data_IF_040113800136
#
_entry.id   IF_040113800136
#
_cell.length_a   1.000
_cell.length_b   1.000
_cell.length_c   1.000
_cell.angle_alpha   90.00
_cell.angle_beta   90.00
_cell.angle_gamma   90.00
#
_symmetry.space_group_name_H-M   'P 1'
#
loop_
_entity.id
_entity.type
_entity.pdbx_description
1 polymer ?
#
# COMPACT_ATOMS: atom_id res chain seq x y z
N UNK A 1 -68.98 56.85 -26.76
CA UNK A 1 -68.19 57.41 -25.72
C UNK A 1 -66.82 56.09 -25.86
N UNK A 2 -65.82 56.28 -26.15
CA UNK A 2 -64.74 57.60 -26.59
C UNK A 2 -64.29 57.33 -28.02
N UNK A 3 -64.13 58.63 -28.33
CA UNK A 3 -63.93 58.45 -30.23
C UNK A 3 -62.82 59.64 -30.06
N UNK A 4 -62.22 59.97 -29.22
CA UNK A 4 -61.50 61.37 -28.69
C UNK A 4 -60.01 61.36 -28.38
N UNK A 5 -59.62 60.19 -28.93
CA UNK A 5 -58.22 59.83 -28.41
C UNK A 5 -57.37 59.57 -29.78
N UNK A 6 -58.09 59.44 -30.95
CA UNK A 6 -57.13 59.35 -31.95
C UNK A 6 -57.50 60.54 -33.18
N UNK A 7 -56.73 61.37 -33.61
CA UNK A 7 -57.01 62.66 -34.54
C UNK A 7 -56.96 62.08 -35.75
N UNK A 8 -57.33 60.43 -36.34
CA UNK A 8 -57.43 60.12 -37.28
C UNK A 8 -58.41 58.72 -37.13
N UNK A 9 -59.34 58.52 -38.04
CA UNK A 9 -59.96 57.73 -37.63
C UNK A 9 -59.67 56.14 -38.25
N UNK A 10 -59.67 54.87 -37.16
CA UNK A 10 -59.24 54.07 -37.52
C UNK A 10 -58.99 53.53 -38.61
N UNK A 11 -60.19 53.39 -40.00
CA UNK A 11 -59.70 52.78 -41.33
C UNK A 11 -58.72 53.79 -41.62
N UNK A 12 -58.43 54.63 -41.65
CA UNK A 12 -57.25 55.40 -42.17
C UNK A 12 -55.75 54.89 -41.75
N UNK A 13 -55.65 54.76 -40.73
CA UNK A 13 -54.70 54.51 -39.61
C UNK A 13 -54.32 52.84 -40.53
N UNK A 14 -55.14 51.81 -40.78
CA UNK A 14 -55.21 51.13 -41.34
C UNK A 14 -54.77 50.83 -43.15
N UNK A 15 -54.83 52.11 -43.55
CA UNK A 15 -54.52 52.22 -44.91
C UNK A 15 -53.34 53.28 -45.53
N UNK A 16 -52.73 53.56 -44.17
CA UNK A 16 -51.36 54.73 -44.02
C UNK A 16 -50.29 54.08 -44.40
N UNK A 17 -49.12 54.96 -45.27
CA UNK A 17 -47.80 53.96 -45.53
C UNK A 17 -47.00 53.97 -44.89
N UNK A 18 -47.44 54.45 -43.82
CA UNK A 18 -46.20 54.47 -41.94
C UNK A 18 -47.14 52.60 -41.12
N UNK A 19 -47.93 52.60 -41.13
CA UNK A 19 -48.66 51.07 -40.83
C UNK A 19 -47.61 49.92 -41.38
N UNK A 20 -47.96 50.00 -43.31
CA UNK A 20 -47.25 49.41 -43.93
C UNK A 20 -45.90 49.11 -44.03
N UNK A 21 -44.92 50.09 -43.77
CA UNK A 21 -43.47 50.36 -43.65
C UNK A 21 -43.48 49.75 -41.63
N UNK A 22 -44.11 50.12 -40.96
CA UNK A 22 -43.95 49.34 -39.80
C UNK A 22 -44.09 48.03 -39.40
N UNK A 23 -45.30 47.33 -40.53
CA UNK A 23 -45.36 46.03 -40.42
C UNK A 23 -44.69 44.97 -41.45
N UNK A 24 -44.14 45.92 -42.70
CA UNK A 24 -43.58 45.15 -43.73
C UNK A 24 -41.54 45.99 -43.46
N UNK A 25 -40.91 46.28 -42.58
CA UNK A 25 -39.58 46.10 -42.93
C UNK A 25 -39.10 44.74 -42.69
N UNK A 26 -38.87 44.45 -43.59
CA UNK A 26 -37.79 43.31 -44.21
C UNK A 26 -36.36 43.15 -43.33
N UNK A 27 -35.87 44.49 -43.35
CA UNK A 27 -34.83 44.25 -42.90
C UNK A 27 -34.86 44.12 -41.07
N UNK A 28 -35.66 44.78 -40.67
CA UNK A 28 -35.80 44.99 -39.21
C UNK A 28 -36.43 43.12 -38.63
N UNK A 29 -37.35 42.12 -39.59
CA UNK A 29 -37.66 41.45 -39.86
C UNK A 29 -36.22 39.91 -39.90
N UNK A 30 -35.40 40.33 -40.57
CA UNK A 30 -34.05 39.76 -40.99
C UNK A 30 -33.37 39.81 -39.83
N UNK A 31 -32.56 40.86 -39.13
CA UNK A 31 -32.13 40.95 -37.84
C UNK A 31 -33.00 40.17 -36.58
N UNK A 32 -34.16 40.30 -36.59
CA UNK A 32 -34.66 39.51 -35.57
C UNK A 32 -34.05 37.88 -35.61
N UNK A 33 -34.34 37.72 -36.70
CA UNK A 33 -34.44 35.91 -37.45
C UNK A 33 -33.09 35.73 -36.90
N UNK A 34 -32.19 36.61 -37.68
CA UNK A 34 -30.71 36.55 -37.59
C UNK A 34 -30.26 35.94 -36.06
N UNK A 35 -30.90 36.89 -35.09
CA UNK A 35 -31.12 37.07 -33.48
C UNK A 35 -31.24 35.46 -33.05
N UNK A 36 -32.45 35.20 -33.50
CA UNK A 36 -33.16 33.89 -32.95
C UNK A 36 -31.81 32.62 -33.40
N UNK A 37 -31.71 32.84 -34.31
CA UNK A 37 -30.89 31.66 -35.07
C UNK A 37 -29.55 31.19 -34.83
N UNK A 38 -28.70 32.24 -34.14
CA UNK A 38 -27.70 32.64 -33.13
C UNK A 38 -28.18 32.27 -32.22
N UNK A 39 -28.92 32.38 -31.32
CA UNK A 39 -29.60 31.93 -29.50
C UNK A 39 -30.02 30.71 -29.41
N UNK A 40 -30.77 30.12 -30.58
CA UNK A 40 -30.64 28.70 -30.65
C UNK A 40 -29.19 27.68 -31.30
N UNK A 41 -28.53 28.42 -31.98
CA UNK A 41 -27.30 27.82 -32.22
C UNK A 41 -25.89 27.39 -31.20
N UNK A 42 -26.21 28.69 -30.06
CA UNK A 42 -25.54 28.64 -28.66
C UNK A 42 -26.26 27.53 -27.67
N UNK A 43 -27.61 27.73 -27.66
CA UNK A 43 -28.00 26.48 -27.05
C UNK A 43 -27.22 25.23 -27.66
N UNK A 44 -27.56 24.99 -28.56
CA UNK A 44 -26.94 23.50 -29.30
C UNK A 44 -25.74 23.30 -29.52
N UNK A 45 -24.91 24.63 -29.44
CA UNK A 45 -23.23 24.43 -29.07
C UNK A 45 -23.12 23.86 -27.91
N UNK A 46 -23.66 24.27 -26.41
CA UNK A 46 -23.61 24.10 -25.37
C UNK A 46 -24.28 22.96 -24.80
N UNK A 47 -24.98 22.13 -25.63
CA UNK A 47 -25.19 20.74 -25.77
C UNK A 47 -24.45 19.33 -26.55
N UNK A 48 -23.51 20.42 -27.16
CA UNK A 48 -22.60 19.47 -27.98
C UNK A 48 -21.06 19.69 -27.66
N UNK A 49 -20.21 20.62 -27.25
CA UNK A 49 -19.57 20.74 -26.73
C UNK A 49 -19.45 20.08 -25.35
N UNK A 50 -18.92 19.06 -24.87
CA UNK A 50 -18.20 18.06 -24.12
C UNK A 50 -17.04 18.70 -23.24
N UNK A 51 -17.54 19.21 -22.33
CA UNK A 51 -16.26 19.99 -21.59
C UNK A 51 -15.81 18.95 -21.07
N UNK A 52 -14.35 18.07 -21.07
CA UNK A 52 -13.64 17.72 -20.20
C UNK A 52 -13.24 18.16 -19.16
N UNK A 53 -13.89 17.79 -18.07
CA UNK A 53 -13.46 18.01 -16.68
C UNK A 53 -12.35 17.13 -15.96
N UNK A 54 -11.11 17.83 -16.43
CA UNK A 54 -9.79 17.55 -15.47
C UNK A 54 -10.08 17.37 -14.49
N UNK A 55 -10.61 16.50 -13.35
CA UNK A 55 -10.26 16.79 -12.03
C UNK A 55 -9.07 16.32 -11.84
N UNK A 56 -8.05 17.19 -11.21
CA UNK A 56 -6.61 16.86 -11.13
C UNK A 56 -6.92 16.75 -9.60
N UNK A 57 -6.49 15.63 -9.07
CA UNK A 57 -6.63 15.20 -7.93
C UNK A 57 -5.30 14.53 -7.50
N UNK A 58 -4.89 15.76 -6.33
CA UNK A 58 -3.63 15.75 -6.21
C UNK A 58 -3.69 14.52 -5.23
N UNK A 59 -3.27 13.28 -5.98
CA UNK A 59 -2.87 12.20 -4.97
C UNK A 59 -1.31 11.83 -4.47
N UNK A 60 -0.91 11.41 -3.12
CA UNK A 60 0.01 11.40 -3.04
C UNK A 60 0.36 10.01 -2.91
N UNK A 61 1.63 9.47 -3.61
CA UNK A 61 2.28 7.92 -3.64
C UNK A 61 2.44 7.60 -2.86
N UNK A 62 1.91 6.64 -1.68
CA UNK A 62 1.94 5.83 -0.80
C UNK A 62 2.70 4.59 -1.01
N UNK A 63 3.73 4.00 -0.47
CA UNK A 63 4.12 2.91 -0.22
C UNK A 63 3.05 2.17 -0.40
N UNK A 64 3.15 0.63 -0.89
CA UNK A 64 1.80 -0.60 -0.25
C UNK A 64 2.25 -0.85 1.27
N UNK A 65 3.55 -0.73 1.45
CA UNK A 65 4.36 -1.33 2.63
C UNK A 65 5.18 -0.44 3.28
N UNK A 66 4.59 -0.01 4.45
CA UNK A 66 5.28 0.77 5.43
C UNK A 66 6.83 1.09 5.47
N UNK A 67 7.61 1.52 5.32
CA UNK A 67 9.25 1.61 5.31
C UNK A 67 9.29 0.62 7.29
N UNK A 68 9.93 -0.75 7.07
CA UNK A 68 10.43 -1.52 8.35
C UNK A 68 11.79 -1.28 8.75
N UNK A 69 11.54 -0.94 9.76
CA UNK A 69 13.26 -0.93 9.58
C UNK A 69 14.02 -2.23 10.48
N UNK A 70 15.12 -2.60 10.24
CA UNK A 70 15.59 -3.99 10.20
C UNK A 70 16.66 -3.69 11.64
N UNK A 71 16.47 -4.12 12.75
CA UNK A 71 17.33 -4.20 13.73
C UNK A 71 17.42 -5.35 13.85
N UNK A 72 18.62 -5.26 14.69
CA UNK A 72 19.84 -6.59 14.90
C UNK A 72 19.27 -6.93 16.59
N UNK A 73 18.82 -8.52 16.71
CA UNK A 73 17.94 -9.13 17.99
C UNK A 73 19.25 -8.66 18.93
N UNK A 74 20.84 -8.74 18.87
CA UNK A 74 21.33 -8.83 19.99
C UNK A 74 22.54 -7.77 19.12
N UNK A 75 23.03 -6.78 20.12
CA UNK A 75 24.29 -6.04 20.00
C UNK A 75 25.78 -7.45 19.68
N UNK A 76 26.36 -6.47 18.62
CA UNK A 76 27.97 -6.93 18.56
C UNK A 76 28.28 -6.07 17.56
N UNK A 77 29.20 -6.66 17.30
CA UNK A 77 30.53 -5.97 16.18
C UNK A 77 30.15 -6.91 14.98
N UNK A 78 29.56 -6.28 13.76
CA UNK A 78 29.28 -6.16 12.36
C UNK A 78 30.77 -7.30 11.91
N UNK A 79 30.65 -8.71 11.34
CA UNK A 79 31.88 -9.19 10.76
C UNK A 79 31.18 -9.40 9.28
N UNK A 80 30.43 -8.88 8.67
CA UNK A 80 30.28 -8.95 7.08
C UNK A 80 29.20 -8.17 6.96
N UNK A 81 29.02 -7.97 5.65
CA UNK A 81 28.14 -6.84 5.45
C UNK A 81 27.76 -7.22 3.82
N UNK A 82 26.60 -7.75 3.57
CA UNK A 82 25.62 -8.24 2.41
C UNK A 82 24.91 -7.32 1.41
N UNK A 83 24.56 -6.24 1.76
CA UNK A 83 23.87 -5.22 1.40
C UNK A 83 24.54 -4.11 0.69
N UNK A 84 23.91 -3.46 0.03
CA UNK A 84 24.41 -1.86 -0.73
C UNK A 84 23.05 -1.57 -0.80
N UNK A 85 23.35 -0.11 -1.05
CA UNK A 85 22.28 1.17 -1.10
C UNK A 85 21.05 1.02 -1.85
N UNK A 86 19.54 0.80 -2.34
CA UNK A 86 18.69 0.84 -3.07
C UNK A 86 18.80 -0.53 -3.73
N UNK A 87 19.40 -1.64 -2.84
CA UNK A 87 19.11 -3.19 -3.34
C UNK A 87 17.84 -3.59 -2.67
N UNK A 88 17.37 -4.78 -3.60
CA UNK A 88 15.97 -5.37 -3.59
C UNK A 88 16.60 -6.82 -2.53
N UNK A 89 15.96 -6.47 -1.54
CA UNK A 89 16.13 -8.23 -0.93
C UNK A 89 14.89 -8.72 -0.73
N UNK A 90 14.77 -10.02 -0.11
CA UNK A 90 13.85 -10.99 -0.09
C UNK A 90 13.60 -11.43 1.03
N UNK A 91 12.96 -11.61 2.07
CA UNK A 91 11.82 -12.54 3.43
C UNK A 91 13.41 -13.66 3.51
N UNK A 92 13.38 -13.77 4.64
CA UNK A 92 14.72 -14.37 5.09
C UNK A 92 16.29 -14.61 4.53
N UNK A 93 16.60 -13.40 3.58
CA UNK A 93 17.68 -13.03 3.14
C UNK A 93 19.10 -12.53 4.58
N UNK A 94 20.05 -12.87 4.22
CA UNK A 94 20.82 -12.53 5.34
C UNK A 94 21.89 -11.46 4.95
N UNK A 95 21.15 -10.05 5.40
CA UNK A 95 22.04 -8.98 5.40
C UNK A 95 23.10 -8.53 5.80
N UNK A 96 23.30 -9.00 6.98
CA UNK A 96 24.62 -8.87 7.83
C UNK A 96 25.12 -10.60 8.85
N UNK A 97 26.24 -9.97 9.04
CA UNK A 97 26.72 -11.11 10.04
C UNK A 97 27.29 -10.66 11.29
N UNK A 98 26.53 -11.06 12.21
CA UNK A 98 27.58 -10.47 13.93
C UNK A 98 28.45 -11.35 14.23
N UNK A 99 29.60 -10.83 14.61
CA UNK A 99 30.67 -11.24 15.40
C UNK A 99 30.47 -11.97 16.07
N UNK A 100 30.28 -13.61 16.23
CA UNK A 100 30.25 -14.61 17.37
C UNK A 100 31.60 -14.85 18.75
N UNK A 101 32.38 -14.01 18.55
CA UNK A 101 33.51 -14.59 20.10
C UNK A 101 33.21 -15.29 21.04
N UNK A 102 31.86 -14.39 21.70
CA UNK A 102 32.01 -15.15 23.19
C UNK A 102 30.75 -16.27 23.11
N UNK A 103 30.01 -16.27 21.68
CA UNK A 103 28.71 -17.38 21.50
C UNK A 103 29.27 -18.49 21.41
N UNK A 104 29.97 -18.56 20.24
CA UNK A 104 31.20 -20.19 20.14
C UNK A 104 31.49 -20.66 21.61
N UNK A 105 31.82 -20.20 22.20
CA UNK A 105 32.85 -20.75 23.30
C UNK A 105 31.42 -21.19 24.51
N UNK A 106 30.64 -20.73 24.33
CA UNK A 106 29.50 -20.46 25.11
C UNK A 106 28.41 -22.08 25.08
N UNK A 107 28.14 -21.70 23.64
CA UNK A 107 28.10 -23.14 23.02
C UNK A 107 28.77 -24.64 23.22
N UNK A 108 29.60 -24.24 22.64
CA UNK A 108 30.75 -25.40 23.27
C UNK A 108 30.88 -26.23 24.26
N UNK A 109 30.95 -25.30 25.06
CA UNK A 109 30.72 -25.60 27.29
C UNK A 109 29.36 -26.05 26.93
N UNK A 110 28.37 -25.72 26.62
CA UNK A 110 26.69 -26.14 26.84
C UNK A 110 26.83 -27.78 26.52
N UNK A 111 27.22 -27.54 24.91
CA UNK A 111 27.40 -28.87 24.45
C UNK A 111 28.17 -30.12 25.01
N UNK A 112 29.41 -29.44 25.49
CA UNK A 112 29.96 -30.66 26.59
C UNK A 112 29.24 -30.96 28.19
N UNK A 113 28.86 -29.87 28.55
CA UNK A 113 28.05 -30.15 29.79
C UNK A 113 26.81 -31.15 29.30
N UNK A 114 25.82 -31.05 28.14
CA UNK A 114 25.03 -31.80 27.68
C UNK A 114 25.33 -33.64 27.51
N UNK A 115 26.41 -33.27 26.86
CA UNK A 115 27.19 -34.61 26.82
C UNK A 115 27.23 -35.23 27.98
N UNK A 116 28.20 -34.56 28.39
CA UNK A 116 28.76 -35.47 30.25
C UNK A 116 27.24 -36.22 30.90
N UNK A 117 26.01 -34.83 31.22
CA UNK A 117 24.97 -35.31 31.82
C UNK A 117 24.01 -36.40 31.53
N UNK A 118 24.09 -37.01 29.73
CA UNK A 118 23.59 -37.53 29.28
C UNK A 118 24.47 -38.96 29.24
N UNK A 119 25.77 -38.76 29.08
CA UNK A 119 26.35 -40.01 29.84
C UNK A 119 26.43 -40.44 31.12
N UNK A 120 25.94 -39.54 32.44
CA UNK A 120 26.33 -40.10 33.52
C UNK A 120 24.64 -40.31 33.78
N UNK A 121 23.57 -40.24 32.72
CA UNK A 121 22.28 -40.74 32.93
C UNK A 121 22.16 -42.16 32.34
N UNK A 122 23.14 -41.95 30.91
CA UNK A 122 23.09 -44.03 30.44
C UNK A 122 23.93 -44.54 31.83
N UNK A 123 24.92 -44.07 32.17
CA UNK A 123 25.85 -44.96 33.23
C UNK A 123 24.88 -45.00 34.67
N UNK A 124 24.14 -44.31 34.72
CA UNK A 124 22.99 -44.68 35.96
C UNK A 124 21.82 -45.56 35.70
N UNK A 125 21.30 -45.17 34.72
CA UNK A 125 20.57 -46.53 33.90
C UNK A 125 21.42 -47.46 33.94
N UNK A 126 22.64 -48.21 33.73
CA UNK A 126 23.40 -49.53 33.60
C UNK A 126 22.91 -50.20 35.35
N UNK A 127 23.68 -49.32 35.86
CA UNK A 127 23.84 -49.17 37.41
C UNK A 127 22.42 -49.87 38.16
N UNK A 128 21.13 -49.00 37.70
CA UNK A 128 20.40 -49.39 38.23
C UNK A 128 19.94 -50.74 37.77
N UNK A 129 20.13 -50.94 36.39
CA UNK A 129 19.62 -52.43 35.72
C UNK A 129 20.78 -53.60 36.09
N UNK A 130 21.83 -53.52 36.32
CA UNK A 130 22.76 -54.23 37.43
C UNK A 130 22.28 -54.49 38.61
N UNK A 131 22.23 -53.48 39.85
CA UNK A 131 21.81 -54.11 40.58
C UNK A 131 20.29 -54.89 40.94
N UNK A 132 19.51 -54.33 39.48
CA UNK A 132 18.23 -54.80 40.00
C UNK A 132 18.80 -56.81 39.50
N UNK A 133 18.70 -56.70 38.53
CA UNK A 133 19.20 -57.99 37.79
C UNK A 133 20.45 -58.81 38.90
N UNK A 134 21.36 -58.20 40.13
CA UNK A 134 21.97 -58.73 40.74
C UNK A 134 23.08 -59.61 39.72
N UNK A 135 23.52 -58.44 38.69
CA UNK A 135 24.29 -59.36 37.50
C UNK A 135 25.98 -58.38 37.56
N UNK A 136 26.63 -58.37 38.47
CA UNK A 136 27.70 -57.60 39.10
C UNK A 136 28.67 -58.09 37.98
N UNK A 137 28.62 -59.32 37.49
CA UNK A 137 29.67 -60.61 37.10
C UNK A 137 30.06 -59.66 35.68
N UNK A 138 29.74 -58.82 34.70
CA UNK A 138 30.01 -57.83 33.93
C UNK A 138 30.56 -56.76 34.34
N UNK A 139 31.84 -56.01 33.37
CA UNK A 139 32.86 -54.95 33.30
C UNK A 139 31.45 -54.09 32.61
N UNK A 140 31.05 -53.02 33.03
CA UNK A 140 29.97 -52.25 32.91
C UNK A 140 30.38 -51.38 31.89
N UNK A 141 30.16 -50.85 30.41
CA UNK A 141 31.26 -49.88 29.44
C UNK A 141 30.54 -48.46 30.00
N UNK A 142 30.75 -48.13 31.41
CA UNK A 142 30.62 -46.67 31.92
C UNK A 142 31.57 -45.82 31.13
N UNK A 143 30.38 -44.81 30.44
CA UNK A 143 31.78 -43.59 29.85
C UNK A 143 31.72 -42.27 30.50
N UNK A 144 30.84 -42.42 31.92
CA UNK A 144 30.58 -40.69 32.64
C UNK A 144 32.49 -40.68 33.33
N UNK A 145 32.96 -40.22 33.23
CA UNK A 145 34.25 -39.62 33.82
C UNK A 145 33.93 -39.54 35.45
N UNK A 146 32.95 -39.44 35.87
CA UNK A 146 32.37 -40.21 37.32
C UNK A 146 32.53 -41.17 37.85
N UNK A 147 31.81 -42.05 37.06
CA UNK A 147 31.26 -43.37 37.32
C UNK A 147 32.75 -44.49 36.52
N UNK A 148 32.64 -43.63 35.81
CA UNK A 148 33.70 -44.79 35.11
C UNK A 148 35.37 -44.77 36.29
N UNK A 149 35.62 -43.79 36.69
CA UNK A 149 36.82 -43.73 37.29
C UNK A 149 36.40 -44.82 39.23
N UNK A 150 34.90 -44.85 39.65
CA UNK A 150 34.65 -45.18 41.63
C UNK A 150 34.04 -46.98 41.25
N UNK A 151 34.80 -47.24 39.48
CA UNK A 151 34.13 -48.53 39.45
C UNK A 151 35.21 -49.46 38.55
#
# INVERSE_FOLDING_TARGET
MDSDKYIFPKEIIENTAEYHFHSHNSYTKVIYQVILVVLIAAFLALFLIKVDVNVKSTGLFRPTAERNEIKPLIAGRIDSLFIKENMHVKAGQVLLTIKKENIESQDALNQFQQTDVKDQLHDLGLLINAYRRNDWSKKLPLKSGVYGQQY
#
